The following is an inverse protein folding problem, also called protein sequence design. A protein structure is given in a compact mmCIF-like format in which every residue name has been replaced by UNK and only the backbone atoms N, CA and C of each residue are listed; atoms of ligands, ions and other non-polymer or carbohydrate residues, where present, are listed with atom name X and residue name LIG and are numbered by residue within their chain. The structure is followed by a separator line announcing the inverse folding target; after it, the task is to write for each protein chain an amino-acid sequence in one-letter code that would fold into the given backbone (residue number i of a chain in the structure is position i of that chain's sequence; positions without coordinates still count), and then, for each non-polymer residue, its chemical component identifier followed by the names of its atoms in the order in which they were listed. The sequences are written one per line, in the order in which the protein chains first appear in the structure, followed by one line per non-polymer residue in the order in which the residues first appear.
data_IF_990097758556
#
_entry.id   IF_990097758556
#
_cell.length_a   1.000
_cell.length_b   1.000
_cell.length_c   1.000
_cell.angle_alpha   90.00
_cell.angle_beta   90.00
_cell.angle_gamma   90.00
#
_symmetry.space_group_name_H-M   'P 1'
#
loop_
_entity.id
_entity.type
_entity.pdbx_description
1 polymer ?
#
# COMPACT_ATOMS: atom_id res chain seq x y z
N UNK A 1 -2.52 16.01 2.00
CA UNK A 1 -1.97 15.16 1.04
C UNK A 1 -3.11 14.02 0.81
N UNK A 2 -3.90 13.66 1.54
CA UNK A 2 -5.25 12.75 0.84
C UNK A 2 -6.32 13.76 0.18
N UNK A 3 -6.86 14.59 0.12
CA UNK A 3 -7.90 15.86 -0.37
C UNK A 3 -6.81 16.19 -1.78
N UNK A 4 -5.52 15.92 -1.91
CA UNK A 4 -4.96 16.24 -3.27
C UNK A 4 -4.88 15.17 -4.09
N UNK A 5 -5.67 13.45 -3.67
CA UNK A 5 -4.63 12.60 -3.87
C UNK A 5 -6.46 11.76 -4.55
N UNK A 6 -7.33 11.96 -3.97
CA UNK A 6 -8.42 11.30 -3.37
C UNK A 6 -9.62 11.35 -3.80
N UNK A 7 -9.93 12.80 -4.62
CA UNK A 7 -11.41 13.33 -5.33
C UNK A 7 -10.94 13.24 -6.78
N UNK A 8 -11.55 12.50 -7.55
CA UNK A 8 -11.91 12.07 -8.89
C UNK A 8 -12.35 13.61 -9.75
N UNK A 9 -11.49 13.81 -10.33
CA UNK A 9 -12.01 15.30 -10.94
C UNK A 9 -11.62 16.78 -10.44
N UNK A 10 -11.49 16.36 -9.27
CA UNK A 10 -10.85 17.89 -8.32
C UNK A 10 -9.27 17.99 -8.22
N UNK A 11 -8.81 16.73 -7.31
CA UNK A 11 -7.87 16.62 -7.20
C UNK A 11 -6.83 16.72 -8.28
N UNK A 12 -5.96 17.78 -7.87
CA UNK A 12 -4.55 18.08 -8.59
C UNK A 12 -3.75 17.05 -8.54
N UNK A 13 -3.65 16.05 -7.82
CA UNK A 13 -2.60 14.83 -8.05
C UNK A 13 -3.46 13.59 -7.73
N UNK A 14 -4.79 13.36 -8.53
CA UNK A 14 -5.46 11.91 -8.48
C UNK A 14 -4.70 11.02 -9.52
N UNK A 15 -3.58 11.91 -10.80
CA UNK A 15 -3.08 10.84 -11.22
C UNK A 15 -2.15 9.99 -10.61
N UNK A 16 -1.26 10.51 -9.52
CA UNK A 16 -0.58 9.59 -8.79
C UNK A 16 -1.62 8.22 -8.15
N UNK A 17 -2.67 8.82 -7.64
CA UNK A 17 -3.48 7.61 -7.27
C UNK A 17 -3.60 6.36 -8.26
N UNK A 18 -4.23 7.05 -9.81
CA UNK A 18 -4.49 5.98 -10.68
C UNK A 18 -3.31 5.63 -11.00
N UNK A 19 -2.36 6.28 -11.22
CA UNK A 19 -0.95 5.21 -11.41
C UNK A 19 -0.24 4.41 -10.52
N UNK A 20 -0.53 4.54 -9.35
CA UNK A 20 -0.18 3.28 -8.55
C UNK A 20 -1.04 2.37 -8.25
N UNK A 21 -2.44 2.29 -8.94
CA UNK A 21 -3.19 1.52 -9.10
C UNK A 21 -3.31 0.64 -10.27
N UNK A 22 -2.99 1.15 -11.34
CA UNK A 22 -2.30 0.83 -12.31
C UNK A 22 -1.23 0.26 -12.15
N UNK A 23 0.04 0.19 -11.42
CA UNK A 23 0.93 -0.60 -11.27
C UNK A 23 0.69 -1.31 -10.04
N UNK A 24 -0.07 -1.49 -9.53
CA UNK A 24 -0.18 -2.27 -8.64
C UNK A 24 -1.36 -3.95 -8.91
N UNK A 25 -1.87 -3.18 -10.19
CA UNK A 25 -3.00 -4.03 -10.89
C UNK A 25 -2.18 -4.98 -12.11
N UNK A 26 -0.57 -4.76 -12.53
CA UNK A 26 0.06 -5.18 -13.44
C UNK A 26 1.01 -5.66 -12.38
N UNK A 27 1.56 -5.36 -11.46
CA UNK A 27 2.05 -6.07 -10.94
C UNK A 27 1.26 -7.46 -10.21
N UNK A 28 0.15 -7.41 -9.81
CA UNK A 28 -0.45 -8.53 -9.30
C UNK A 28 -0.62 -9.43 -10.62
N UNK A 29 -1.04 -9.09 -12.01
CA UNK A 29 -1.26 -9.62 -13.15
C UNK A 29 0.40 -10.58 -13.47
N UNK A 30 1.00 -9.97 -13.23
CA UNK A 30 2.80 -10.65 -13.50
C UNK A 30 2.70 -11.62 -12.46
N UNK A 31 2.57 -11.23 -11.17
CA UNK A 31 3.05 -12.52 -10.16
C UNK A 31 1.55 -13.90 -10.38
N UNK A 32 0.41 -13.55 -10.67
CA UNK A 32 -0.63 -14.53 -10.82
C UNK A 32 -0.22 -15.47 -12.23
N UNK A 33 0.34 -14.72 -13.19
CA UNK A 33 0.76 -15.66 -13.91
C UNK A 33 1.87 -16.58 -13.80
N UNK A 34 3.09 -15.70 -13.00
CA UNK A 34 4.27 -16.18 -13.07
C UNK A 34 3.96 -17.56 -11.84
N UNK A 35 3.17 -17.62 -10.88
CA UNK A 35 2.71 -18.68 -9.66
C UNK A 35 1.98 -19.65 -10.08
N UNK A 36 0.94 -19.31 -11.61
CA UNK A 36 0.01 -20.26 -11.78
C UNK A 36 -1.06 -20.08 -11.09
N UNK A 37 -1.62 -19.18 -10.04
CA UNK A 37 -2.28 -19.34 -9.47
C UNK A 37 -4.18 -19.32 -9.90
N UNK A 38 -4.70 -20.31 -9.60
CA UNK A 38 -5.84 -21.11 -10.16
C UNK A 38 -7.26 -19.41 -10.74
N UNK A 39 -7.02 -18.61 -10.61
CA UNK A 39 -8.02 -17.29 -10.87
C UNK A 39 -7.43 -16.74 -12.55
N UNK A 40 -8.45 -16.07 -12.80
CA UNK A 40 -8.80 -15.00 -13.72
C UNK A 40 -8.60 -13.63 -13.24
N UNK A 41 -7.78 -12.56 -14.18
CA UNK A 41 -7.80 -11.46 -14.14
C UNK A 41 -8.23 -10.62 -14.87
N UNK A 42 -9.37 -10.21 -14.94
CA UNK A 42 -10.04 -9.28 -15.86
C UNK A 42 -10.50 -7.86 -15.15
N UNK A 43 -9.04 -6.97 -15.99
CA UNK A 43 -8.94 -5.40 -15.41
C UNK A 43 -8.41 -5.76 -14.53
N UNK A 44 -8.75 -4.64 -13.57
CA UNK A 44 -8.35 -4.64 -11.79
C UNK A 44 -9.29 -5.84 -11.52
N UNK A 45 -9.97 -6.99 -11.62
CA UNK A 45 -10.85 -7.88 -10.91
C UNK A 45 -10.10 -9.26 -10.61
N UNK A 46 -9.75 -9.62 -9.68
CA UNK A 46 -9.10 -11.10 -9.82
C UNK A 46 -10.69 -11.90 -9.75
N UNK A 47 -10.92 -12.94 -10.31
CA UNK A 47 -12.23 -13.72 -10.33
C UNK A 47 -11.55 -15.01 -10.06
N UNK A 48 -12.37 -15.93 -9.07
CA UNK A 48 -11.54 -16.64 -8.52
C UNK A 48 -12.80 -18.08 -9.23
N UNK A 49 -12.34 -19.65 -9.19
CA UNK A 49 -13.28 -20.33 -9.23
C UNK A 49 -14.34 -21.20 -8.69
N UNK A 50 -14.36 -20.31 -7.16
CA UNK A 50 -15.95 -20.94 -6.48
C UNK A 50 -16.74 -19.44 -6.91
N UNK A 51 -16.21 -18.79 -7.54
CA UNK A 51 -17.11 -17.63 -7.71
C UNK A 51 -16.90 -16.46 -6.76
N UNK A 52 -16.18 -15.63 -6.55
CA UNK A 52 -15.59 -14.99 -5.67
C UNK A 52 -15.43 -14.08 -6.73
N UNK A 53 -15.06 -13.16 -6.60
CA UNK A 53 -14.51 -11.57 -7.08
C UNK A 53 -14.28 -10.63 -6.23
N UNK A 54 -12.83 -10.15 -6.42
CA UNK A 54 -12.00 -9.61 -5.66
C UNK A 54 -11.67 -8.26 -6.72
N UNK A 55 -11.84 -7.23 -6.40
CA UNK A 55 -11.67 -5.96 -7.01
C UNK A 55 -10.08 -5.34 -6.16
N UNK A 56 -9.74 -4.61 -7.03
CA UNK A 56 -8.10 -3.81 -6.85
C UNK A 56 -8.47 -2.38 -6.85
N UNK A 57 -9.35 -1.78 -6.00
CA UNK A 57 -9.52 -0.36 -6.11
C UNK A 57 -8.19 0.55 -5.32
N UNK A 58 -9.04 1.85 -5.75
CA UNK A 58 -7.53 3.09 -5.36
C UNK A 58 -7.30 2.87 -3.24
N UNK A 59 -7.88 2.27 -3.05
CA UNK A 59 -7.28 2.11 -1.16
C UNK A 59 -6.62 0.82 -0.81
N UNK A 60 -6.52 0.02 -1.93
CA UNK A 60 -6.20 -1.35 -1.67
C UNK A 60 -3.98 -0.52 -2.37
N UNK A 61 -4.51 -0.15 -3.18
CA UNK A 61 -2.45 0.14 -3.95
C UNK A 61 -1.56 0.66 -3.36
N UNK A 62 -2.03 0.38 -1.54
CA UNK A 62 -0.91 1.61 -0.65
C UNK A 62 -0.51 2.55 -0.34
N UNK A 63 -1.00 3.46 -1.27
CA UNK A 63 -0.78 4.81 -1.10
C UNK A 63 -1.48 5.44 0.13
N UNK A 64 -2.84 5.15 1.04
CA UNK A 64 -2.94 5.64 2.26
C UNK A 64 -1.87 5.22 3.46
N UNK A 65 -1.24 4.15 3.56
CA UNK A 65 -0.33 4.06 4.48
C UNK A 65 0.68 4.88 4.64
N UNK A 66 1.28 4.94 3.37
CA UNK A 66 2.39 5.96 2.88
C UNK A 66 2.19 7.43 2.93
N UNK A 67 1.41 7.63 2.58
CA UNK A 67 0.67 9.31 2.98
C UNK A 67 0.57 9.24 3.89
N UNK A 68 0.54 8.43 5.37
CA UNK A 68 0.30 9.07 6.39
C UNK A 68 1.68 8.70 7.01
N UNK A 69 2.82 7.76 6.81
CA UNK A 69 4.20 7.61 6.99
C UNK A 69 4.30 9.00 6.28
N UNK A 70 4.50 9.40 5.19
CA UNK A 70 4.78 11.00 4.73
C UNK A 70 4.72 12.23 5.72
N UNK A 71 3.18 12.51 5.57
CA UNK A 71 2.69 12.77 6.43
C UNK A 71 4.09 13.13 8.09
N UNK A 72 3.96 12.22 8.38
CA UNK A 72 4.83 12.01 10.14
C UNK A 72 6.24 12.73 9.63
N UNK A 73 6.95 11.95 8.42
CA UNK A 73 8.40 12.13 7.94
C UNK A 73 8.16 13.98 7.37
N UNK A 74 7.34 14.56 7.16
CA UNK A 74 7.55 16.22 6.90
C UNK A 74 7.33 16.80 8.09
N UNK A 75 6.56 16.43 8.91
CA UNK A 75 6.07 17.44 10.22
C UNK A 75 7.83 17.20 11.32
N UNK A 76 8.18 16.15 11.03
CA UNK A 76 9.53 15.69 11.97
C UNK A 76 10.47 17.09 11.62
N UNK A 77 10.87 17.39 12.85
CA UNK A 77 12.10 18.70 13.01
C UNK A 77 13.44 18.10 12.39
N UNK A 78 13.69 17.28 11.48
CA UNK A 78 14.74 17.07 10.80
C UNK A 78 15.50 18.16 9.55
N UNK A 79 16.78 17.48 8.84
CA UNK A 79 17.34 18.35 8.04
C UNK A 79 16.50 17.64 6.94
N UNK A 80 16.56 18.25 5.44
CA UNK A 80 15.85 17.97 4.28
C UNK A 80 16.22 16.51 3.30
N UNK A 81 17.46 16.45 3.87
CA UNK A 81 18.21 15.28 3.26
C UNK A 81 18.07 13.66 3.86
N UNK A 82 17.36 13.82 4.70
CA UNK A 82 17.01 12.94 5.92
C UNK A 82 15.42 12.44 5.37
N UNK A 83 14.71 13.63 4.80
CA UNK A 83 12.99 13.33 4.82
C UNK A 83 13.50 12.94 3.63
N UNK A 84 14.18 13.36 2.80
CA UNK A 84 14.18 12.73 1.15
C UNK A 84 14.71 11.38 1.22
N UNK A 85 15.69 10.90 1.47
CA UNK A 85 16.13 9.86 2.03
C UNK A 85 15.02 8.47 2.62
N UNK A 86 14.46 9.21 3.72
CA UNK A 86 13.40 8.29 4.33
C UNK A 86 12.08 8.65 3.19
N UNK A 87 11.56 9.33 2.51
CA UNK A 87 10.70 9.01 1.88
C UNK A 87 10.80 8.25 0.68
N UNK A 88 12.05 7.87 -0.22
CA UNK A 88 12.10 7.14 -1.03
C UNK A 88 12.22 5.61 -0.42
N UNK A 89 12.74 5.54 1.14
CA UNK A 89 13.15 4.08 1.28
C UNK A 89 11.48 3.50 2.06
N UNK A 90 10.51 4.55 2.25
CA UNK A 90 9.12 4.30 2.79
C UNK A 90 8.46 4.40 2.13
N UNK A 91 8.89 4.91 0.86
CA UNK A 91 7.82 4.70 -0.23
C UNK A 91 7.72 3.01 -0.78
N UNK A 92 9.39 2.85 -1.12
CA UNK A 92 9.65 1.29 -1.83
C UNK A 92 9.18 0.23 -0.58
N UNK A 93 9.56 0.72 0.49
CA UNK A 93 9.33 -0.42 1.68
C UNK A 93 7.45 -0.91 1.84
N UNK A 94 6.98 0.49 1.93
CA UNK A 94 5.15 0.31 1.90
C UNK A 94 4.36 -0.63 0.88
N UNK A 95 5.13 0.00 -0.04
CA UNK A 95 4.62 -0.41 -1.53
C UNK A 95 5.15 -1.84 -1.67
N UNK A 96 6.28 -2.23 -1.41
CA UNK A 96 6.40 -3.65 -1.39
C UNK A 96 5.35 -4.70 -0.15
N UNK A 97 5.44 -4.34 0.87
CA UNK A 97 4.54 -4.69 1.97
C UNK A 97 3.06 -4.59 1.28
N UNK A 98 2.62 -4.06 1.10
CA UNK A 98 1.09 -3.32 0.30
C UNK A 98 1.21 -5.11 -1.11
N UNK A 99 2.17 -5.39 -1.65
CA UNK A 99 2.10 -6.15 -2.49
C UNK A 99 2.14 -7.41 -2.32
N UNK A 100 2.86 -7.40 -1.12
CA UNK A 100 2.82 -8.88 -0.12
C UNK A 100 1.57 -9.23 0.35
N UNK A 101 0.75 -7.84 1.09
CA UNK A 101 -0.61 -8.22 1.45
C UNK A 101 -1.62 -8.70 0.38
N UNK A 102 -1.73 -7.85 -0.60
CA UNK A 102 -2.36 -8.12 -1.77
C UNK A 102 -2.50 -9.63 -2.72
N UNK A 103 -1.16 -10.06 -2.43
CA UNK A 103 -0.41 -11.78 -2.34
C UNK A 103 -1.11 -12.45 -1.34
N UNK A 104 -0.84 -12.24 -0.26
CA UNK A 104 -1.35 -12.95 0.82
C UNK A 104 -3.09 -13.12 0.89
N UNK A 105 -3.40 -12.05 0.68
CA UNK A 105 -5.13 -11.97 0.61
C UNK A 105 -5.23 -13.05 -0.04
N UNK A 106 -5.17 -13.05 -1.51
CA UNK A 106 -5.58 -13.51 -2.83
C UNK A 106 -5.14 -14.75 -2.49
N UNK A 107 -4.12 -15.51 -1.91
CA UNK A 107 -3.71 -17.23 -1.52
C UNK A 107 -4.60 -17.55 -0.65
N UNK A 108 -4.96 -16.43 0.87
CA UNK A 108 -5.66 -16.57 1.63
C UNK A 108 -7.44 -17.34 1.27
N UNK A 109 -7.76 -16.42 0.10
CA UNK A 109 -9.25 -16.67 -0.58
C UNK A 109 -9.23 -17.24 -1.58
N UNK A 110 -8.36 -18.35 -2.13
CA UNK A 110 -8.25 -19.18 -2.82
C UNK A 110 -9.07 -20.20 -2.26
N UNK A 111 -8.11 -20.80 -1.12
CA UNK A 111 -8.89 -21.86 -0.23
C UNK A 111 -9.68 -21.94 0.65
N UNK A 112 -9.78 -20.30 1.26
CA UNK A 112 -10.48 -19.80 2.13
C UNK A 112 -11.50 -18.98 2.04
N UNK A 113 -12.46 -19.05 0.99
CA UNK A 113 -12.93 -17.60 0.97
C UNK A 113 -13.72 -16.28 2.31
N UNK A 114 -14.48 -17.42 2.96
CA UNK A 114 -14.70 -17.07 3.91
C UNK A 114 -13.59 -16.25 5.29
N UNK A 115 -12.63 -16.48 4.91
CA UNK A 115 -11.39 -15.60 5.39
C UNK A 115 -11.35 -14.22 5.10
N UNK A 116 -12.03 -13.61 4.19
CA UNK A 116 -11.34 -12.29 2.82
C UNK A 116 -11.45 -11.22 4.27
N UNK A 117 -12.78 -11.64 5.26
CA UNK A 117 -12.91 -9.84 6.37
C UNK A 117 -11.81 -10.00 6.97
N UNK A 118 -11.07 -11.49 7.62
CA UNK A 118 -9.79 -11.36 8.66
C UNK A 118 -8.51 -11.39 7.72
N UNK A 119 -8.27 -11.62 6.60
CA UNK A 119 -7.19 -11.32 5.90
C UNK A 119 -6.62 -10.09 5.55
N UNK A 120 -8.13 -9.35 4.87
CA UNK A 120 -7.91 -8.14 4.05
C UNK A 120 -8.43 -6.95 4.89
N UNK A 121 -8.96 -7.30 6.68
CA UNK A 121 -8.76 -6.00 7.21
C UNK A 121 -7.98 -6.02 8.77
N UNK A 122 -8.17 -7.10 9.10
CA UNK A 122 -7.67 -7.37 10.34
C UNK A 122 -6.32 -7.68 9.90
N UNK A 123 -5.52 -8.55 9.32
CA UNK A 123 -4.34 -9.16 9.14
C UNK A 123 -3.38 -7.89 7.71
N UNK A 124 -4.34 -7.62 6.99
CA UNK A 124 -3.86 -6.81 5.91
C UNK A 124 -4.05 -5.02 6.40
N UNK A 125 -5.45 -4.64 6.44
CA UNK A 125 -5.15 -2.92 6.73
C UNK A 125 -4.62 -2.58 8.12
N UNK A 126 -5.01 -3.14 9.47
CA UNK A 126 -4.56 -3.16 10.86
C UNK A 126 -2.97 -3.23 10.74
N UNK A 127 -2.76 -4.51 9.99
CA UNK A 127 -1.20 -5.03 10.30
C UNK A 127 -0.61 -4.13 9.67
N UNK A 128 -0.47 -3.27 8.57
CA UNK A 128 0.07 -2.17 7.51
C UNK A 128 0.46 -1.39 8.44
N UNK A 129 -1.15 -1.13 9.20
CA UNK A 129 -1.27 0.65 9.63
C UNK A 129 -0.04 -0.02 10.98
N UNK A 130 -0.16 -0.98 11.63
CA UNK A 130 1.04 -0.98 12.83
C UNK A 130 2.33 -1.28 11.86
N UNK A 131 2.64 -1.84 11.07
CA UNK A 131 3.96 -2.37 10.45
C UNK A 131 4.50 -0.27 10.00
N UNK A 132 3.57 0.30 9.28
CA UNK A 132 3.49 1.67 8.94
C UNK A 132 4.26 2.87 10.18
N UNK A 133 3.68 2.66 11.93
CA UNK A 133 3.91 3.33 13.03
C UNK A 133 4.81 2.60 13.37
N UNK A 134 5.65 1.47 13.40
CA UNK A 134 6.82 0.74 13.89
C UNK A 134 7.88 1.58 13.36
N UNK A 135 7.93 1.49 11.87
CA UNK A 135 8.80 1.81 10.59
C UNK A 135 9.02 3.28 10.82
N UNK A 136 7.73 3.89 10.86
CA UNK A 136 7.88 6.12 11.43
C UNK A 136 9.04 5.87 12.81
N UNK A 137 8.53 5.00 13.69
CA UNK A 137 9.22 4.78 15.51
C UNK A 137 10.69 4.74 14.90
N UNK A 138 11.14 3.55 13.58
CA UNK A 138 12.27 3.09 13.52
C UNK A 138 13.30 4.32 12.80
N UNK A 139 12.19 5.05 11.94
CA UNK A 139 13.32 6.66 11.23
C UNK A 139 13.23 7.28 12.32
N UNK A 140 12.62 7.76 13.92
CA UNK A 140 12.93 8.73 14.26
C UNK A 140 14.15 8.49 15.44
N UNK A 141 14.60 7.20 15.56
CA UNK A 141 14.65 6.21 16.33
C UNK A 141 16.87 6.81 15.01
N UNK A 142 16.91 7.14 14.16
CA UNK A 142 17.73 6.73 13.29
C UNK A 142 18.21 8.21 12.64
N UNK A 143 17.25 9.42 13.08
CA UNK A 143 17.50 10.45 12.57
C UNK A 143 17.29 11.84 13.39
N UNK A 144 18.40 12.35 13.37
CA UNK A 144 18.76 13.32 14.36
C UNK A 144 17.63 14.73 14.26
N UNK A 145 16.96 15.13 15.63
CA UNK A 145 15.93 16.13 15.57
C UNK A 145 17.07 17.52 15.46
N UNK A 146 16.78 18.62 14.57
CA UNK A 146 16.86 19.94 14.60
C UNK A 146 16.98 20.38 16.10
N UNK A 147 18.01 20.11 16.79
CA UNK A 147 18.37 21.10 18.35
C UNK A 147 18.47 23.12 17.72
N UNK A 148 17.30 23.58 17.75
CA UNK A 148 17.46 24.96 17.91
C UNK A 148 18.26 25.74 18.86
N UNK A 149 19.07 26.37 18.04
CA UNK A 149 20.15 27.32 19.00
C UNK A 149 20.07 28.12 19.11
#
# INVERSE_FOLDING_TARGET
LFMLTFIEGVAPLFFVNEFQTQLTIQLTSMWVNFFQIPLVMQGDTLILEHGMSLQILHECNGLVPFLLYLAAILAYPTELKYKLQWFLIGYLFLMLINMVRIFAITLVVVDFPDLFTISHDWVGRYGVGLFTLLFFFWFTNRVPVIQEK
#
